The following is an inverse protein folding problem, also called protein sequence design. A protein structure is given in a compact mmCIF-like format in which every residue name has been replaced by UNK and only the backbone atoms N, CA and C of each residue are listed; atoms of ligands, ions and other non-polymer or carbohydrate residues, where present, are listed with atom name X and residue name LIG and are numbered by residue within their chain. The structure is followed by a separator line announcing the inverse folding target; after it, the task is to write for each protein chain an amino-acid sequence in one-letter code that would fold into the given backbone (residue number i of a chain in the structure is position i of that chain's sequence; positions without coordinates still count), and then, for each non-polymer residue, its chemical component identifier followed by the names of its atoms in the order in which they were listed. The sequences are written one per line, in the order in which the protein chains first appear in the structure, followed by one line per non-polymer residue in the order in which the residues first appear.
data_IF_399980271759
#
_entry.id   IF_399980271759
#
_cell.length_a   1.000
_cell.length_b   1.000
_cell.length_c   1.000
_cell.angle_alpha   90.00
_cell.angle_beta   90.00
_cell.angle_gamma   90.00
#
_symmetry.space_group_name_H-M   'P 1'
#
loop_
_entity.id
_entity.type
_entity.pdbx_description
1 polymer ?
#
# COMPACT_ATOMS: atom_id res chain seq x y z
N UNK A 1 47.59 50.67 -58.95
CA UNK A 1 47.22 51.62 -59.86
C UNK A 1 45.60 52.02 -58.62
N UNK A 2 45.39 53.40 -58.96
CA UNK A 2 43.82 53.98 -58.25
C UNK A 2 44.59 53.47 -56.45
N UNK A 3 44.78 54.63 -55.69
CA UNK A 3 44.27 56.18 -55.53
C UNK A 3 43.07 55.92 -54.07
N UNK A 4 43.55 57.17 -52.95
CA UNK A 4 43.50 57.20 -51.85
C UNK A 4 41.63 58.32 -51.98
N UNK A 5 41.52 58.45 -50.71
CA UNK A 5 40.20 59.34 -49.73
C UNK A 5 38.52 58.50 -49.88
N UNK A 6 38.62 58.39 -48.42
CA UNK A 6 38.34 59.25 -47.49
C UNK A 6 36.94 60.17 -47.28
N UNK A 7 36.25 60.19 -45.95
CA UNK A 7 36.59 59.82 -44.49
C UNK A 7 35.52 59.17 -44.36
N UNK A 8 34.88 58.81 -43.19
CA UNK A 8 34.22 60.39 -41.92
C UNK A 8 34.32 59.72 -40.70
N UNK A 9 34.59 60.20 -39.57
CA UNK A 9 34.53 59.43 -38.01
C UNK A 9 33.00 60.07 -37.81
N UNK A 10 32.30 59.03 -36.50
CA UNK A 10 32.84 59.08 -35.33
C UNK A 10 32.58 57.99 -34.06
N UNK A 11 33.72 57.99 -33.14
CA UNK A 11 33.03 57.10 -31.65
C UNK A 11 31.82 57.95 -31.25
N UNK A 12 30.78 56.92 -30.85
CA UNK A 12 30.74 57.38 -29.38
C UNK A 12 30.70 56.17 -28.64
N UNK A 13 30.92 55.97 -26.97
CA UNK A 13 30.50 55.32 -26.16
C UNK A 13 29.67 55.32 -25.46
N UNK A 14 28.79 54.50 -25.49
CA UNK A 14 27.63 54.18 -24.70
C UNK A 14 27.42 53.26 -23.64
N UNK A 15 28.25 53.32 -22.27
CA UNK A 15 28.16 51.91 -21.87
C UNK A 15 26.81 51.71 -21.51
N UNK A 16 26.15 50.27 -21.81
CA UNK A 16 24.66 49.91 -21.16
C UNK A 16 24.94 49.99 -19.93
N UNK A 17 23.88 50.41 -19.01
CA UNK A 17 23.91 50.23 -17.62
C UNK A 17 23.41 48.70 -17.28
N UNK A 18 24.72 48.90 -16.34
CA UNK A 18 24.89 47.27 -15.94
C UNK A 18 23.38 47.05 -14.73
N UNK A 19 22.49 47.80 -14.26
CA UNK A 19 21.14 47.70 -13.84
C UNK A 19 20.13 46.82 -14.51
N UNK A 20 20.23 46.49 -15.95
CA UNK A 20 19.23 45.66 -16.69
C UNK A 20 19.67 44.28 -16.58
N UNK A 21 20.42 44.09 -15.85
CA UNK A 21 20.56 42.37 -15.45
C UNK A 21 20.30 42.23 -13.92
N UNK A 22 19.67 43.02 -13.47
CA UNK A 22 18.81 43.16 -11.64
C UNK A 22 18.09 42.83 -11.61
N UNK A 23 17.12 42.57 -12.84
CA UNK A 23 15.15 42.71 -12.67
C UNK A 23 14.57 41.42 -13.19
N UNK A 24 15.14 40.20 -13.42
CA UNK A 24 14.86 39.15 -13.20
C UNK A 24 15.46 38.35 -11.95
N UNK A 25 14.55 39.00 -10.96
CA UNK A 25 14.43 38.27 -9.56
C UNK A 25 13.85 36.62 -10.14
N UNK A 26 15.07 35.97 -10.09
CA UNK A 26 14.51 34.11 -9.74
C UNK A 26 13.26 34.34 -8.55
N UNK A 27 12.91 34.01 -8.62
CA UNK A 27 12.07 34.11 -7.40
C UNK A 27 11.37 32.44 -7.46
N UNK A 28 12.73 31.73 -6.63
CA UNK A 28 12.41 30.37 -6.38
C UNK A 28 11.85 29.94 -5.65
N UNK A 29 10.32 29.66 -5.99
CA UNK A 29 9.47 29.07 -5.83
C UNK A 29 9.76 28.05 -4.77
N UNK A 30 9.37 28.04 -3.64
CA UNK A 30 9.50 27.18 -2.68
C UNK A 30 8.19 26.14 -2.26
N UNK A 31 8.52 25.38 -3.54
CA UNK A 31 7.35 24.24 -3.56
C UNK A 31 6.70 23.47 -2.32
N UNK A 32 8.20 23.24 -1.61
CA UNK A 32 7.83 22.04 -0.59
C UNK A 32 8.52 22.94 0.97
N UNK A 33 8.23 22.78 1.82
CA UNK A 33 9.35 23.09 3.54
C UNK A 33 8.44 21.81 4.21
N UNK A 34 9.50 21.31 4.47
CA UNK A 34 9.46 20.40 5.36
C UNK A 34 8.88 20.73 6.90
N UNK A 35 8.23 20.64 7.69
CA UNK A 35 8.31 21.13 9.15
C UNK A 35 9.24 20.40 10.09
N UNK A 36 9.62 21.88 10.75
CA UNK A 36 10.96 22.09 11.69
C UNK A 36 9.75 21.24 13.04
N UNK A 37 10.48 20.12 13.36
CA UNK A 37 9.95 19.86 15.06
C UNK A 37 10.25 21.03 16.05
N UNK A 38 9.49 21.37 16.63
CA UNK A 38 9.86 22.20 18.12
C UNK A 38 11.18 22.01 18.54
N UNK A 39 12.24 21.76 19.53
CA UNK A 39 13.22 21.65 19.81
C UNK A 39 12.68 21.46 21.60
N UNK A 40 12.00 22.18 22.04
CA UNK A 40 11.48 21.81 23.60
C UNK A 40 10.52 20.36 23.45
N UNK A 41 10.09 19.70 22.17
CA UNK A 41 9.36 18.12 22.00
C UNK A 41 10.71 17.31 22.13
N UNK A 42 11.00 16.74 22.87
CA UNK A 42 12.39 15.71 23.13
C UNK A 42 11.97 13.92 22.87
N UNK A 43 10.41 14.16 23.04
CA UNK A 43 9.72 12.52 22.87
C UNK A 43 9.88 12.37 21.96
N UNK A 44 10.15 10.85 21.45
CA UNK A 44 10.48 10.41 20.09
C UNK A 44 8.90 10.21 19.41
N UNK A 45 7.95 9.60 20.41
CA UNK A 45 6.84 9.25 19.80
C UNK A 45 6.00 10.95 19.21
N UNK A 46 5.77 11.78 20.26
CA UNK A 46 5.29 13.34 19.88
C UNK A 46 6.06 13.67 18.83
N UNK A 47 7.45 13.98 18.84
CA UNK A 47 8.35 14.24 17.61
C UNK A 47 7.61 13.48 16.47
N UNK A 48 7.62 12.14 16.34
CA UNK A 48 7.09 11.52 15.26
C UNK A 48 5.69 11.95 14.68
N UNK A 49 4.35 12.19 15.72
CA UNK A 49 2.94 12.60 15.37
C UNK A 49 3.82 13.56 14.67
N UNK A 50 4.06 14.64 15.40
CA UNK A 50 3.90 15.85 15.06
C UNK A 50 4.22 16.12 13.62
N UNK A 51 5.88 15.44 13.33
CA UNK A 51 5.93 15.55 11.96
C UNK A 51 5.09 14.86 10.68
N UNK A 52 4.34 13.92 10.96
CA UNK A 52 3.54 13.25 10.19
C UNK A 52 2.18 14.34 9.86
N UNK A 53 1.84 15.24 11.60
CA UNK A 53 0.52 15.61 11.16
C UNK A 53 0.62 17.17 10.41
N UNK A 54 1.80 17.55 10.52
CA UNK A 54 2.40 18.69 9.76
C UNK A 54 3.50 18.68 8.78
N UNK A 55 3.23 17.60 8.23
CA UNK A 55 4.26 16.94 6.96
C UNK A 55 3.70 18.05 5.72
N UNK A 56 2.34 18.24 5.72
CA UNK A 56 1.64 18.67 4.49
C UNK A 56 1.62 19.80 4.59
N UNK A 57 2.04 20.67 5.73
CA UNK A 57 1.57 22.64 5.77
C UNK A 57 2.52 23.29 4.87
N UNK A 58 3.49 22.95 4.53
CA UNK A 58 4.50 23.50 3.82
C UNK A 58 4.23 23.44 2.03
N UNK A 59 3.62 22.77 1.76
CA UNK A 59 3.01 22.51 0.28
C UNK A 59 2.95 23.02 -0.20
N UNK A 60 3.19 23.64 -1.46
CA UNK A 60 2.42 24.45 -2.45
C UNK A 60 1.77 23.52 -3.20
N UNK A 61 0.37 24.14 -3.45
CA UNK A 61 -0.69 24.16 -4.09
C UNK A 61 -0.68 24.38 -5.49
N UNK A 62 0.37 25.69 -5.81
CA UNK A 62 0.33 26.67 -6.68
C UNK A 62 0.92 25.93 -7.76
N UNK A 63 1.30 24.88 -7.96
CA UNK A 63 2.72 24.67 -9.02
C UNK A 63 2.02 23.14 -9.50
N UNK A 64 0.70 22.98 -10.87
CA UNK A 64 0.31 22.28 -10.80
C UNK A 64 1.28 20.98 -11.27
N UNK A 65 2.48 21.73 -12.20
CA UNK A 65 3.89 20.82 -12.41
C UNK A 65 4.50 20.22 -11.58
N UNK A 66 4.93 20.46 -10.27
CA UNK A 66 5.12 20.59 -9.61
C UNK A 66 4.27 19.25 -8.63
N UNK A 67 2.74 19.51 -8.23
CA UNK A 67 1.87 18.34 -7.88
C UNK A 67 1.77 17.16 -8.95
N UNK A 68 2.33 17.59 -10.03
CA UNK A 68 2.15 16.18 -11.43
C UNK A 68 3.31 15.34 -11.37
N UNK A 69 4.89 16.27 -10.79
CA UNK A 69 5.92 15.23 -10.49
C UNK A 69 6.38 14.53 -9.49
N UNK A 70 7.80 13.58 -9.92
CA UNK A 70 7.65 12.75 -9.35
C UNK A 70 8.43 12.89 -7.80
N UNK A 71 8.77 14.52 -7.75
CA UNK A 71 9.20 14.80 -6.09
C UNK A 71 8.10 14.81 -5.78
N UNK A 72 6.78 15.18 -5.92
CA UNK A 72 5.83 15.05 -4.74
C UNK A 72 5.24 13.39 -4.99
N UNK A 73 5.61 12.24 -5.77
CA UNK A 73 5.35 10.83 -5.58
C UNK A 73 6.45 10.21 -4.48
N UNK A 74 7.61 10.86 -4.48
CA UNK A 74 8.37 10.85 -3.14
C UNK A 74 8.07 11.07 -2.19
N UNK A 75 7.70 12.72 -2.02
CA UNK A 75 7.06 13.01 -0.90
C UNK A 75 5.82 12.34 -0.14
N UNK A 76 5.19 11.47 -1.24
CA UNK A 76 4.20 10.79 -0.81
C UNK A 76 4.77 9.58 -0.06
N UNK A 77 5.57 8.75 -0.95
CA UNK A 77 6.06 7.16 -0.57
C UNK A 77 7.25 7.41 1.27
N UNK A 78 7.81 8.82 1.32
CA UNK A 78 8.46 9.50 2.68
C UNK A 78 7.26 9.90 3.73
N UNK A 79 6.25 10.14 3.30
CA UNK A 79 5.11 10.45 4.29
C UNK A 79 4.65 9.11 4.71
N UNK A 80 4.43 8.27 3.34
CA UNK A 80 3.47 7.10 4.27
C UNK A 80 4.56 5.70 4.84
N UNK A 81 6.57 6.16 4.73
CA UNK A 81 7.15 6.24 5.54
C UNK A 81 7.63 5.75 6.72
N UNK A 82 7.05 7.35 7.15
CA UNK A 82 6.85 8.29 8.23
C UNK A 82 5.54 7.62 9.37
N UNK A 83 4.75 7.31 8.50
CA UNK A 83 3.31 6.70 9.26
C UNK A 83 3.76 4.89 10.11
N UNK A 84 4.97 4.95 9.77
CA UNK A 84 5.49 3.50 10.58
C UNK A 84 5.34 3.81 11.99
N UNK A 85 5.96 5.09 12.53
CA UNK A 85 6.64 5.52 13.43
C UNK A 85 5.59 6.30 14.94
N UNK A 86 4.07 5.77 14.26
CA UNK A 86 3.43 6.48 15.13
C UNK A 86 2.06 5.65 15.35
N UNK A 87 0.87 5.52 16.07
CA UNK A 87 -0.12 4.60 16.27
C UNK A 87 -1.04 4.84 15.37
N UNK A 88 -2.01 3.75 15.21
CA UNK A 88 -3.31 3.78 14.12
C UNK A 88 -4.13 5.13 14.01
N UNK A 89 -4.48 5.73 15.16
CA UNK A 89 -5.35 6.87 15.49
C UNK A 89 -4.74 8.38 14.88
N UNK A 90 -3.22 8.12 15.13
CA UNK A 90 -2.22 9.00 14.57
C UNK A 90 -1.69 9.01 13.43
N UNK A 91 -1.50 8.03 12.71
CA UNK A 91 -1.61 7.83 11.26
C UNK A 91 -2.92 8.28 10.80
N UNK A 92 -4.06 7.50 11.32
CA UNK A 92 -5.56 7.83 10.15
C UNK A 92 -5.57 9.46 10.20
N UNK A 93 -5.19 10.36 11.33
CA UNK A 93 -5.44 11.78 11.53
C UNK A 93 -4.30 12.11 10.65
N UNK A 94 -3.31 11.79 10.23
CA UNK A 94 -2.36 12.93 9.52
C UNK A 94 -2.77 12.26 8.14
N UNK A 95 -3.46 11.23 7.66
CA UNK A 95 -3.65 10.56 6.59
C UNK A 95 -5.34 11.57 5.83
N UNK A 96 -6.05 11.62 7.27
CA UNK A 96 -6.93 12.42 6.78
C UNK A 96 -6.58 13.73 6.97
N UNK A 97 -5.83 14.22 7.44
CA UNK A 97 -5.57 15.70 7.38
C UNK A 97 -4.52 16.11 6.35
N UNK A 98 -3.83 14.88 5.54
CA UNK A 98 -3.13 15.28 4.25
C UNK A 98 -4.70 15.50 2.78
N UNK A 99 -5.36 14.50 3.10
CA UNK A 99 -6.74 14.58 1.88
C UNK A 99 -7.27 15.80 2.24
N UNK A 100 -7.68 16.52 3.10
CA UNK A 100 -8.37 17.73 3.69
C UNK A 100 -7.38 18.55 2.98
N UNK A 101 -6.30 18.73 3.34
CA UNK A 101 -4.69 19.78 2.98
C UNK A 101 -5.16 19.83 1.25
N UNK A 102 -5.16 18.29 0.55
CA UNK A 102 -5.26 18.54 -0.88
C UNK A 102 -6.65 18.99 -1.63
N UNK A 103 -7.69 18.70 -0.55
CA UNK A 103 -8.96 19.33 -1.29
C UNK A 103 -9.69 20.48 -1.27
N UNK A 104 -8.19 21.25 -1.10
CA UNK A 104 -8.09 23.08 -1.51
C UNK A 104 -8.06 22.92 -2.82
N UNK A 105 -7.11 22.27 -3.45
CA UNK A 105 -7.06 22.23 -5.49
C UNK A 105 -7.65 21.01 -5.93
N UNK A 106 -8.24 20.90 -6.98
CA UNK A 106 -8.71 19.82 -7.74
C UNK A 106 -7.22 18.84 -8.60
N UNK A 107 -6.06 19.67 -8.46
CA UNK A 107 -4.83 19.19 -9.23
C UNK A 107 -4.80 17.89 -8.00
N UNK A 108 -3.94 18.64 -7.06
CA UNK A 108 -3.65 18.29 -5.53
C UNK A 108 -4.18 16.81 -5.22
N UNK A 109 -5.84 17.31 -4.98
CA UNK A 109 -6.52 16.31 -4.65
C UNK A 109 -6.87 15.15 -5.56
N UNK A 110 -6.72 15.29 -6.66
CA UNK A 110 -6.85 14.10 -8.26
C UNK A 110 -5.73 13.21 -7.89
N UNK A 111 -4.46 14.06 -8.05
CA UNK A 111 -3.10 12.85 -8.02
C UNK A 111 -3.40 12.63 -6.69
N UNK A 112 -3.13 13.01 -5.33
CA UNK A 112 -3.50 12.48 -3.91
C UNK A 112 -4.58 11.09 -4.08
N UNK A 113 -5.35 11.20 -4.38
CA UNK A 113 -6.13 10.39 -4.66
C UNK A 113 -5.52 8.95 -5.46
N UNK A 114 -5.14 9.67 -6.84
CA UNK A 114 -4.45 8.38 -7.57
C UNK A 114 -3.07 7.88 -6.71
N UNK A 115 -2.55 8.87 -6.12
CA UNK A 115 -1.32 8.24 -5.26
C UNK A 115 -1.47 7.35 -4.24
N UNK A 116 -2.57 7.22 -3.43
CA UNK A 116 -3.00 6.94 -2.13
C UNK A 116 -3.50 5.69 -3.02
N UNK A 117 -4.25 5.20 -3.86
CA UNK A 117 -5.06 3.88 -4.67
C UNK A 117 -3.88 3.66 -5.26
N UNK A 118 -2.87 3.91 -5.89
CA UNK A 118 -1.71 3.40 -6.48
C UNK A 118 -0.48 2.66 -5.41
N UNK A 119 -0.31 3.29 -4.45
CA UNK A 119 0.48 3.33 -3.19
C UNK A 119 -0.24 2.20 -1.98
N UNK A 120 -1.65 2.15 -1.53
CA UNK A 120 -1.76 1.85 -0.62
C UNK A 120 -3.07 0.55 -1.07
N UNK A 121 -3.67 0.86 -2.14
CA UNK A 121 -4.37 -0.53 -2.75
C UNK A 121 -4.08 -1.14 -4.13
N UNK A 122 -3.43 -0.82 -5.10
CA UNK A 122 -2.88 -1.80 -5.76
C UNK A 122 -2.17 -3.25 -5.36
N UNK A 123 -2.77 -4.05 -5.83
CA UNK A 123 -1.78 -5.54 -5.52
C UNK A 123 -0.23 -5.44 -5.46
N UNK A 124 0.05 -5.09 -6.99
CA UNK A 124 1.12 -5.10 -7.03
C UNK A 124 2.38 -3.86 -6.11
N UNK A 125 1.69 -3.38 -5.41
CA UNK A 125 2.34 -2.20 -4.50
C UNK A 125 3.06 -3.27 -3.19
N UNK A 126 4.26 -2.64 -3.12
CA UNK A 126 5.15 -3.44 -1.92
C UNK A 126 4.91 -2.72 -0.79
N UNK A 127 3.95 -1.40 -0.51
CA UNK A 127 3.56 -0.07 0.09
C UNK A 127 2.00 -0.50 0.89
N UNK A 128 1.56 -1.53 -0.06
CA UNK A 128 0.20 -1.79 0.40
C UNK A 128 -0.43 -1.85 1.85
N UNK A 129 -0.81 -1.07 2.32
CA UNK A 129 -1.70 -0.96 3.51
C UNK A 129 -3.03 -0.82 3.89
N UNK A 130 -3.97 -1.21 3.97
CA UNK A 130 -5.24 -1.26 3.82
C UNK A 130 -5.65 -0.03 5.28
N UNK A 131 -5.49 -0.52 5.94
CA UNK A 131 -5.77 0.26 7.07
C UNK A 131 -5.07 1.69 6.92
N UNK A 132 -4.15 2.14 6.39
CA UNK A 132 -3.98 3.67 5.75
C UNK A 132 -4.48 3.95 4.95
N UNK A 133 -5.57 3.20 3.88
CA UNK A 133 -6.14 3.26 3.00
C UNK A 133 -7.60 3.79 3.62
N UNK A 134 -8.04 2.99 4.37
CA UNK A 134 -9.37 3.12 4.57
C UNK A 134 -9.37 5.00 5.42
N UNK A 135 -9.06 5.79 5.94
CA UNK A 135 -8.97 6.75 6.24
C UNK A 135 -9.29 7.76 5.52
N UNK A 136 -8.80 7.20 4.21
CA UNK A 136 -8.44 8.28 2.68
C UNK A 136 -9.73 7.74 2.62
N UNK A 137 -10.21 6.77 2.21
CA UNK A 137 -11.62 6.23 1.61
C UNK A 137 -12.62 6.58 2.29
N UNK A 138 -12.60 7.01 3.29
CA UNK A 138 -13.60 7.76 4.93
C UNK A 138 -13.50 9.30 4.34
N UNK A 139 -12.71 9.99 3.69
CA UNK A 139 -12.38 11.42 3.91
C UNK A 139 -13.00 11.07 2.22
N UNK A 140 -12.68 10.79 1.40
CA UNK A 140 -12.56 11.03 0.17
C UNK A 140 -14.65 10.65 -0.51
N UNK A 141 -15.25 9.51 0.69
CA UNK A 141 -16.83 10.14 0.56
C UNK A 141 -17.25 11.35 1.44
N UNK A 142 -16.73 11.53 2.65
CA UNK A 142 -17.53 12.76 3.44
C UNK A 142 -17.00 14.05 2.53
N UNK A 143 -15.83 13.81 1.27
CA UNK A 143 -15.42 15.09 0.79
C UNK A 143 -16.76 15.86 -0.13
N UNK A 144 -16.86 17.15 -0.35
CA UNK A 144 -17.43 18.22 -0.89
C UNK A 144 -17.39 18.24 -2.45
N UNK A 145 -15.76 17.97 -2.64
CA UNK A 145 -15.25 17.81 -4.57
C UNK A 145 -15.33 16.87 -5.04
N UNK A 146 -15.56 15.77 -4.58
CA UNK A 146 -16.18 14.58 -5.29
C UNK A 146 -17.95 14.63 -5.33
N UNK A 147 -18.20 14.27 -6.45
CA UNK A 147 -19.77 14.13 -7.20
C UNK A 147 -19.67 12.83 -6.03
N UNK A 148 -21.21 12.64 -6.10
CA UNK A 148 -21.80 11.01 -5.80
C UNK A 148 -21.70 9.90 -6.90
N UNK A 149 -21.53 9.97 -8.08
CA UNK A 149 -20.51 9.42 -8.91
C UNK A 149 -18.89 8.94 -8.56
N UNK A 150 -18.72 9.78 -8.53
CA UNK A 150 -17.25 9.60 -8.12
C UNK A 150 -16.72 9.07 -6.68
N UNK A 151 -17.63 9.09 -5.39
CA UNK A 151 -17.65 8.55 -4.15
C UNK A 151 -18.06 7.18 -4.88
N UNK A 152 -18.86 6.03 -5.83
CA UNK A 152 -19.11 4.75 -5.55
C UNK A 152 -18.12 3.91 -5.43
N UNK A 153 -16.64 4.38 -6.49
CA UNK A 153 -15.65 3.48 -6.30
C UNK A 153 -15.08 3.26 -4.31
N UNK A 154 -15.40 4.30 -4.42
CA UNK A 154 -14.25 4.44 -2.87
C UNK A 154 -15.08 4.14 -1.60
N UNK A 155 -16.52 4.05 -1.89
CA UNK A 155 -17.83 3.55 -0.85
C UNK A 155 -17.21 1.81 -1.19
N UNK A 156 -17.49 1.47 -2.36
CA UNK A 156 -17.75 0.12 -2.79
C UNK A 156 -15.85 -0.62 -1.87
N UNK A 157 -14.61 0.42 -2.39
CA UNK A 157 -13.15 0.58 -1.84
C UNK A 157 -13.49 -0.22 -0.06
N UNK A 158 -13.89 0.84 0.43
CA UNK A 158 -14.31 0.80 1.89
C UNK A 158 -14.77 -0.43 2.78
N UNK A 159 -15.99 -1.12 1.76
CA UNK A 159 -16.71 -2.19 1.93
C UNK A 159 -15.87 -3.13 1.81
N UNK A 160 -15.34 -3.33 0.64
CA UNK A 160 -14.05 -4.74 0.76
C UNK A 160 -13.28 -4.31 1.54
N UNK A 161 -12.85 -3.29 2.13
CA UNK A 161 -12.14 -3.04 3.76
C UNK A 161 -11.98 -3.53 4.41
N UNK A 162 -13.41 -2.88 4.77
CA UNK A 162 -14.49 -3.57 5.89
C UNK A 162 -14.52 -4.73 6.30
N UNK A 163 -13.77 -6.15 5.51
CA UNK A 163 -14.04 -7.24 5.20
C UNK A 163 -12.49 -8.16 5.90
N UNK A 164 -13.04 -8.91 6.75
CA UNK A 164 -11.53 -9.24 7.22
C UNK A 164 -10.47 -8.74 7.91
N UNK A 165 -10.67 -7.38 8.42
CA UNK A 165 -9.32 -6.77 8.62
C UNK A 165 -9.33 -7.35 9.85
N UNK A 166 -7.79 -6.53 10.46
CA UNK A 166 -7.08 -6.85 11.41
C UNK A 166 -7.42 -7.20 12.86
N UNK A 167 -7.65 -7.82 13.38
CA UNK A 167 -8.73 -8.41 14.78
C UNK A 167 -9.86 -8.98 14.80
N UNK A 168 -10.58 -8.62 13.88
CA UNK A 168 -11.80 -9.61 13.51
C UNK A 168 -11.61 -11.13 12.96
N UNK A 169 -12.72 -11.56 13.70
CA UNK A 169 -12.73 -13.43 12.88
C UNK A 169 -12.62 -13.16 11.45
N UNK A 170 -12.09 -14.04 10.86
CA UNK A 170 -12.22 -14.30 9.33
C UNK A 170 -13.53 -14.63 9.37
N UNK A 171 -13.51 -14.61 7.69
CA UNK A 171 -15.22 -15.52 7.60
C UNK A 171 -15.00 -16.50 7.05
N UNK A 172 -15.96 -17.60 7.69
CA UNK A 172 -15.82 -19.32 7.71
C UNK A 172 -16.26 -19.32 5.95
N UNK A 173 -15.42 -20.47 5.52
CA UNK A 173 -15.68 -20.65 4.10
C UNK A 173 -15.69 -22.07 3.95
N UNK A 174 -17.04 -23.16 2.79
CA UNK A 174 -16.65 -24.46 2.68
C UNK A 174 -15.63 -25.00 1.69
N UNK A 175 -14.74 -25.71 2.00
CA UNK A 175 -13.45 -26.20 0.74
C UNK A 175 -13.41 -27.63 0.58
N UNK A 176 -13.63 -28.08 -0.52
CA UNK A 176 -12.74 -29.69 -0.95
C UNK A 176 -11.66 -29.86 -1.04
N UNK A 177 -11.00 -30.96 -0.64
CA UNK A 177 -9.46 -31.32 -1.01
C UNK A 177 -9.65 -32.53 -2.04
N UNK A 178 -8.53 -32.31 -2.52
CA UNK A 178 -8.25 -33.52 -3.68
C UNK A 178 -8.76 -34.88 -3.27
N UNK A 179 -8.73 -35.07 -2.07
CA UNK A 179 -9.72 -36.34 -1.76
C UNK A 179 -10.87 -36.48 -1.68
N UNK A 180 -11.30 -35.75 -2.11
CA UNK A 180 -12.93 -35.30 -1.88
C UNK A 180 -13.81 -34.96 -0.35
N UNK A 181 -12.50 -35.02 0.60
CA UNK A 181 -13.02 -34.54 1.79
C UNK A 181 -13.31 -32.99 1.75
N UNK A 182 -14.61 -32.75 2.19
CA UNK A 182 -14.50 -31.48 2.93
C UNK A 182 -14.49 -30.94 4.06
N UNK A 183 -14.24 -29.72 4.12
CA UNK A 183 -13.60 -28.99 5.44
C UNK A 183 -14.12 -27.48 5.05
N UNK A 184 -13.77 -26.69 6.71
CA UNK A 184 -14.12 -25.42 6.48
C UNK A 184 -13.11 -24.66 7.55
N UNK A 185 -12.85 -23.02 7.20
CA UNK A 185 -11.96 -22.86 7.52
C UNK A 185 -11.65 -22.50 9.35
N UNK A 186 -12.79 -22.20 9.71
CA UNK A 186 -13.10 -22.40 11.44
C UNK A 186 -13.18 -23.69 11.83
N UNK A 187 -12.90 -24.77 11.16
CA UNK A 187 -12.46 -26.42 12.12
C UNK A 187 -10.67 -26.61 11.71
N UNK A 188 -10.03 -25.22 11.46
CA UNK A 188 -8.94 -25.62 11.39
C UNK A 188 -7.94 -24.92 12.66
N UNK A 189 -7.43 -26.27 13.36
CA UNK A 189 -6.87 -25.75 14.48
C UNK A 189 -5.05 -26.00 14.24
N UNK A 190 -4.74 -24.77 14.85
CA UNK A 190 -2.84 -24.44 14.92
C UNK A 190 -2.73 -23.17 15.72
N UNK A 191 -1.26 -22.70 16.15
CA UNK A 191 -1.70 -21.30 16.23
C UNK A 191 -1.80 -20.36 16.00
N UNK A 192 -1.02 -20.55 14.64
CA UNK A 192 -1.43 -19.84 13.03
C UNK A 192 -1.88 -20.47 11.75
N UNK A 193 -2.34 -19.48 11.35
CA UNK A 193 -3.14 -20.74 10.02
C UNK A 193 -2.82 -19.41 8.84
N UNK A 194 -1.84 -19.56 7.98
CA UNK A 194 -1.68 -19.10 6.20
C UNK A 194 -3.19 -19.33 5.74
N UNK A 195 -3.75 -18.54 5.59
CA UNK A 195 -4.50 -18.76 4.26
C UNK A 195 -4.19 -18.40 2.97
N UNK A 196 -3.75 -18.92 2.01
CA UNK A 196 -3.50 -18.28 1.01
C UNK A 196 -4.18 -18.83 -0.35
N UNK A 197 -4.95 -17.83 -1.11
CA UNK A 197 -5.79 -17.80 -2.39
C UNK A 197 -4.88 -17.45 -3.72
N UNK A 198 -4.57 -18.62 -4.15
CA UNK A 198 -4.14 -18.59 -5.78
C UNK A 198 -4.95 -19.04 -6.56
N UNK A 199 -3.97 -19.23 -8.05
CA UNK A 199 -4.68 -19.71 -9.11
C UNK A 199 -3.86 -20.94 -9.54
N UNK A 200 -4.52 -21.89 -10.40
CA UNK A 200 -3.36 -22.79 -11.09
C UNK A 200 -2.11 -22.43 -11.65
N UNK A 201 -2.63 -21.55 -12.64
CA UNK A 201 -1.68 -20.81 -13.97
C UNK A 201 -0.83 -19.83 -13.20
N UNK A 202 -1.10 -19.16 -11.77
CA UNK A 202 -0.19 -18.10 -11.69
C UNK A 202 0.93 -18.37 -11.01
N UNK A 203 2.10 -17.50 -11.77
CA UNK A 203 3.28 -17.82 -11.56
C UNK A 203 3.82 -17.65 -9.91
N UNK A 204 3.47 -15.93 -10.47
CA UNK A 204 3.51 -15.27 -8.76
C UNK A 204 3.54 -16.08 -7.20
N UNK A 205 2.16 -17.30 -7.84
CA UNK A 205 1.68 -18.08 -6.68
C UNK A 205 2.92 -19.37 -6.64
N UNK A 206 3.45 -19.60 -7.43
CA UNK A 206 4.57 -20.61 -7.80
C UNK A 206 5.71 -19.91 -7.42
N UNK A 207 5.88 -18.83 -7.29
CA UNK A 207 7.20 -18.66 -6.63
C UNK A 207 7.19 -18.24 -5.22
N UNK A 208 5.60 -17.96 -4.79
CA UNK A 208 5.63 -17.55 -3.21
C UNK A 208 5.66 -19.13 -2.93
N UNK A 209 4.91 -20.00 -3.29
CA UNK A 209 5.18 -21.35 -3.00
C UNK A 209 6.38 -22.54 -3.14
N UNK A 210 7.73 -21.96 -3.79
CA UNK A 210 8.48 -22.34 -3.77
C UNK A 210 9.64 -21.49 -2.49
N UNK A 211 9.29 -20.08 -2.06
CA UNK A 211 9.90 -19.28 -0.97
C UNK A 211 9.53 -20.15 0.03
N UNK A 212 8.20 -20.44 0.41
CA UNK A 212 8.01 -20.77 1.67
C UNK A 212 7.96 -22.25 1.92
N UNK A 213 8.21 -23.34 0.59
CA UNK A 213 8.33 -24.63 1.47
C UNK A 213 10.00 -24.60 1.13
N UNK A 214 10.53 -23.91 0.96
CA UNK A 214 12.52 -24.06 0.87
C UNK A 214 13.21 -23.47 2.16
N UNK A 215 12.15 -22.53 2.70
CA UNK A 215 12.32 -22.15 3.98
C UNK A 215 12.37 -22.69 4.81
N UNK A 216 13.95 -22.66 5.56
CA UNK A 216 14.23 -23.81 6.96
C UNK A 216 13.01 -23.57 8.04
N UNK A 217 12.96 -22.19 8.51
CA UNK A 217 12.16 -21.72 9.10
C UNK A 217 11.01 -22.23 9.32
N UNK A 218 10.53 -21.91 8.24
CA UNK A 218 8.47 -22.10 7.65
C UNK A 218 8.38 -23.68 7.78
N UNK A 219 9.18 -24.24 7.23
CA UNK A 219 9.51 -25.65 7.59
C UNK A 219 9.43 -25.93 8.69
N UNK A 220 10.06 -25.62 9.64
CA UNK A 220 10.13 -26.11 11.08
C UNK A 220 8.49 -26.02 11.91
N UNK A 221 8.28 -24.44 11.75
CA UNK A 221 7.04 -24.18 12.34
C UNK A 221 5.65 -24.79 11.91
N UNK A 222 6.01 -25.41 10.49
CA UNK A 222 4.95 -26.09 10.13
C UNK A 222 5.29 -27.74 10.46
N UNK A 223 6.26 -28.33 10.50
CA UNK A 223 6.12 -29.88 11.43
C UNK A 223 6.31 -29.98 12.73
N UNK A 224 6.25 -28.57 13.41
CA UNK A 224 5.52 -28.34 14.79
C UNK A 224 4.47 -28.41 15.27
N UNK A 225 3.52 -28.02 13.70
CA UNK A 225 2.09 -28.26 13.84
C UNK A 225 1.68 -26.69 14.39
N UNK A 226 2.89 -25.66 14.82
CA UNK A 226 2.26 -24.27 15.24
C UNK A 226 1.58 -23.84 14.04
N UNK A 227 2.33 -23.50 13.07
CA UNK A 227 1.75 -23.00 11.66
C UNK A 227 0.97 -24.19 10.47
N UNK A 228 -0.59 -23.89 10.06
CA UNK A 228 -0.92 -24.58 8.69
C UNK A 228 -0.85 -23.58 7.55
N UNK A 229 -0.83 -24.11 6.89
CA UNK A 229 -0.98 -23.55 5.25
C UNK A 229 -2.90 -24.01 4.71
N UNK A 230 -3.20 -23.45 4.38
CA UNK A 230 -4.35 -23.63 3.76
C UNK A 230 -4.46 -23.02 2.25
N UNK A 231 -3.85 -23.22 1.52
CA UNK A 231 -3.88 -22.85 0.00
C UNK A 231 -5.08 -23.05 -0.54
N UNK A 232 -6.54 -22.23 -1.50
CA UNK A 232 -7.61 -22.08 -1.69
C UNK A 232 -7.72 -21.89 -2.98
N UNK A 233 -8.16 -22.52 -4.03
CA UNK A 233 -8.77 -21.76 -5.34
C UNK A 233 -9.82 -21.70 -4.86
N UNK A 234 -10.38 -20.12 -5.67
CA UNK A 234 -11.76 -19.41 -4.84
C UNK A 234 -12.75 -19.71 -6.50
N UNK A 235 -11.84 -19.94 -7.20
CA UNK A 235 -12.32 -19.89 -8.57
C UNK A 235 -12.58 -21.20 -9.95
N UNK A 236 -12.77 -20.80 -10.85
CA UNK A 236 -12.51 -22.26 -12.23
C UNK A 236 -13.47 -22.97 -11.52
N UNK A 237 -12.81 -24.48 -12.69
CA UNK A 237 -13.45 -25.58 -12.52
C UNK A 237 -12.93 -27.21 -12.07
N UNK A 238 -13.25 -27.82 -10.93
CA UNK A 238 -12.76 -28.91 -10.59
C UNK A 238 -10.84 -29.53 -11.17
N UNK A 239 -11.42 -29.27 -12.35
CA UNK A 239 -10.41 -30.35 -13.39
C UNK A 239 -8.78 -29.52 -13.31
N UNK A 240 -8.69 -28.38 -13.69
CA UNK A 240 -7.67 -27.36 -13.75
C UNK A 240 -6.76 -27.60 -12.39
N UNK A 241 -7.69 -27.04 -11.35
CA UNK A 241 -7.24 -27.95 -9.80
C UNK A 241 -6.55 -28.59 -9.32
N UNK A 242 -7.77 -30.12 -9.81
CA UNK A 242 -6.62 -31.29 -9.60
C UNK A 242 -5.56 -31.70 -10.12
N UNK A 243 -5.50 -31.18 -11.40
CA UNK A 243 -4.22 -31.40 -12.29
C UNK A 243 -2.87 -30.66 -11.31
N UNK A 244 -3.37 -29.72 -10.55
CA UNK A 244 -1.70 -28.83 -10.27
C UNK A 244 -2.17 -28.78 -9.32
N UNK A 245 -2.98 -29.56 -8.20
CA UNK A 245 -3.33 -30.08 -6.80
C UNK A 245 -2.08 -30.89 -6.38
N UNK A 246 -1.98 -31.59 -6.68
CA UNK A 246 -0.27 -32.85 -6.80
C UNK A 246 0.59 -32.14 -6.65
N UNK A 247 1.26 -30.97 -7.19
CA UNK A 247 2.39 -30.30 -7.26
C UNK A 247 2.60 -29.45 -5.79
N UNK A 248 1.61 -28.59 -5.35
CA UNK A 248 1.28 -27.88 -4.14
C UNK A 248 2.52 -28.53 -3.01
N UNK A 249 3.13 -27.84 -2.52
CA UNK A 249 4.63 -28.14 -1.36
C UNK A 249 3.22 -29.29 0.03
N UNK A 250 4.54 -29.72 0.39
CA UNK A 250 4.34 -31.39 1.47
C UNK A 250 3.95 -30.62 2.32
N UNK A 251 2.76 -31.15 2.94
CA UNK A 251 2.00 -30.31 4.44
C UNK A 251 1.23 -29.18 4.67
N UNK A 252 0.97 -29.10 3.36
CA UNK A 252 -0.16 -27.73 3.00
C UNK A 252 -1.72 -28.35 2.74
N UNK A 253 -2.71 -27.83 3.37
CA UNK A 253 -3.74 -27.96 2.50
C UNK A 253 -4.35 -27.80 1.55
N UNK A 254 -4.24 -28.42 0.65
CA UNK A 254 -5.01 -27.92 -0.75
C UNK A 254 -6.35 -28.03 -0.97
N UNK A 255 -7.24 -26.61 -0.97
CA UNK A 255 -8.44 -26.33 -1.40
C UNK A 255 -8.64 -26.00 -2.21
N UNK A 256 -9.96 -26.14 -2.48
CA UNK A 256 -10.78 -25.41 -3.86
C UNK A 256 -12.26 -25.15 -3.01
N UNK A 257 -12.83 -23.90 -3.52
CA UNK A 257 -13.98 -23.53 -2.97
C UNK A 257 -15.11 -23.86 -3.61
N UNK A 258 -15.49 -25.21 -3.75
CA UNK A 258 -16.76 -26.00 -4.94
C UNK A 258 -18.06 -25.01 -4.53
N UNK A 259 -18.34 -24.22 -3.57
CA UNK A 259 -19.48 -23.67 -3.47
C UNK A 259 -19.60 -22.35 -3.97
N UNK A 260 -18.53 -22.08 -4.30
CA UNK A 260 -18.43 -20.86 -5.50
C UNK A 260 -18.51 -19.31 -4.33
N UNK A 261 -18.84 -19.56 -3.07
CA UNK A 261 -19.37 -18.39 -2.30
C UNK A 261 -18.53 -17.02 -1.66
N UNK A 262 -17.19 -17.84 -1.73
CA UNK A 262 -16.07 -16.34 -1.44
C UNK A 262 -16.05 -15.31 -2.97
N UNK A 263 -16.30 -15.51 -4.19
CA UNK A 263 -16.63 -14.61 -5.30
C UNK A 263 -17.83 -14.37 -5.21
N UNK A 264 -18.66 -15.16 -5.07
CA UNK A 264 -20.09 -14.98 -5.51
C UNK A 264 -20.56 -14.03 -4.47
N UNK A 265 -20.38 -14.20 -3.09
CA UNK A 265 -21.08 -13.57 -2.27
C UNK A 265 -19.33 -12.47 -1.80
N UNK A 266 -18.49 -12.16 -2.43
CA UNK A 266 -17.49 -11.29 -2.10
C UNK A 266 -17.32 -11.54 -0.77
N UNK A 267 -16.85 -12.57 -0.12
CA UNK A 267 -16.31 -13.18 1.16
C UNK A 267 -15.01 -12.48 1.66
N UNK A 268 -14.19 -12.72 0.76
CA UNK A 268 -12.66 -12.36 1.22
C UNK A 268 -12.51 -11.13 -0.06
N UNK A 269 -11.75 -9.96 -0.08
CA UNK A 269 -11.27 -9.18 -0.94
C UNK A 269 -10.03 -10.37 -1.43
N UNK A 270 -10.28 -10.22 -3.13
CA UNK A 270 -9.11 -10.93 -3.53
C UNK A 270 -8.91 -10.40 -4.78
N UNK A 271 -7.92 -9.25 -4.92
CA UNK A 271 -8.01 -8.57 -5.83
C UNK A 271 -6.87 -8.88 -7.05
N UNK A 272 -5.92 -9.54 -6.62
CA UNK A 272 -4.62 -10.35 -7.63
C UNK A 272 -4.53 -11.66 -6.62
N UNK A 273 -3.57 -12.59 -7.62
CA UNK A 273 -3.29 -14.15 -6.88
C UNK A 273 -1.75 -13.61 -6.78
N UNK A 274 -1.39 -14.50 -6.09
CA UNK A 274 -1.06 -14.98 -4.93
C UNK A 274 -1.68 -13.86 -3.55
N UNK A 275 -3.35 -14.01 -3.02
CA UNK A 275 -3.98 -13.14 -1.71
C UNK A 275 -3.15 -13.69 -0.32
N UNK A 276 -2.74 -13.06 0.45
CA UNK A 276 -2.33 -13.80 1.87
C UNK A 276 -2.94 -12.97 3.08
N UNK A 277 -3.74 -13.87 4.10
CA UNK A 277 -4.32 -13.73 4.59
C UNK A 277 -3.23 -14.34 5.96
N UNK A 278 -2.98 -14.00 7.40
CA UNK A 278 -2.30 -14.68 8.85
C UNK A 278 -3.52 -14.39 9.64
N UNK A 279 -4.02 -15.76 9.79
CA UNK A 279 -4.62 -15.95 11.07
C UNK A 279 -4.29 -16.32 12.47
N UNK A 280 -4.65 -15.90 13.65
CA UNK A 280 -4.34 -16.84 15.08
C UNK A 280 -5.07 -18.21 15.04
N UNK A 281 -5.27 -18.66 16.38
CA UNK A 281 -5.78 -20.16 16.92
C UNK A 281 -7.38 -19.67 16.86
N UNK A 282 -7.92 -18.58 16.98
CA UNK A 282 -9.22 -17.81 17.22
C UNK A 282 -10.09 -17.80 15.83
N UNK A 283 -8.79 -18.02 14.56
CA UNK A 283 -9.50 -17.27 13.46
C UNK A 283 -9.67 -16.18 12.96
N UNK A 284 -9.28 -15.00 14.21
CA UNK A 284 -8.81 -13.81 13.87
C UNK A 284 -8.22 -12.98 12.92
N UNK A 285 -7.73 -12.40 12.41
CA UNK A 285 -6.81 -11.90 11.06
C UNK A 285 -6.00 -11.23 11.80
N UNK A 286 -4.69 -11.27 11.81
CA UNK A 286 -3.50 -10.71 12.09
C UNK A 286 -2.69 -9.97 11.09
N UNK A 287 -3.02 -10.36 9.65
CA UNK A 287 -2.51 -9.54 8.48
C UNK A 287 -3.58 -10.11 7.35
N UNK A 288 -4.11 -8.67 6.73
CA UNK A 288 -4.56 -9.30 5.76
C UNK A 288 -4.03 -8.52 4.14
N UNK A 289 -3.82 -9.03 3.02
CA UNK A 289 -3.04 -9.22 2.08
C UNK A 289 -1.90 -8.03 1.94
N UNK A 290 -1.46 -9.29 3.10
CA UNK A 290 0.49 -8.10 3.58
C UNK A 290 1.15 -9.31 2.15
N UNK A 291 2.32 -8.15 1.86
CA UNK A 291 3.48 -8.55 1.43
C UNK A 291 3.94 -10.25 2.15
N UNK A 292 4.90 -11.08 1.17
CA UNK A 292 5.18 -12.35 2.03
C UNK A 292 6.14 -12.23 3.03
N UNK A 293 6.95 -10.88 2.77
CA UNK A 293 8.19 -10.31 3.41
C UNK A 293 7.50 -10.41 5.17
N UNK A 294 6.60 -9.43 5.01
CA UNK A 294 5.54 -9.01 6.71
C UNK A 294 5.60 -10.12 6.99
N UNK A 295 4.67 -11.30 6.26
CA UNK A 295 4.26 -12.69 6.79
C UNK A 295 5.46 -13.34 7.33
N UNK A 296 6.54 -13.45 6.54
CA UNK A 296 7.22 -13.89 7.30
C UNK A 296 8.52 -13.78 8.74
N UNK A 297 8.32 -11.97 8.06
CA UNK A 297 9.02 -11.66 9.55
C UNK A 297 8.02 -11.55 10.55
N UNK A 298 6.84 -11.39 10.49
CA UNK A 298 5.94 -11.45 11.98
C UNK A 298 5.89 -12.84 12.42
N UNK A 299 6.27 -13.82 11.74
CA UNK A 299 6.24 -15.23 12.04
C UNK A 299 7.57 -15.50 12.65
N UNK A 300 8.38 -14.99 12.44
CA UNK A 300 9.67 -15.33 12.81
C UNK A 300 10.19 -14.08 14.28
N UNK A 301 9.71 -13.32 14.14
CA UNK A 301 9.43 -12.81 15.66
C UNK A 301 8.70 -13.48 17.05
N UNK A 302 7.67 -13.51 16.42
CA UNK A 302 6.37 -14.25 17.62
C UNK A 302 6.49 -15.41 17.69
N UNK A 303 7.57 -16.54 17.16
CA UNK A 303 8.00 -17.84 17.10
C UNK A 303 9.38 -18.17 17.90
N UNK A 304 10.33 -16.66 17.45
CA UNK A 304 10.91 -16.68 18.57
C UNK A 304 10.88 -16.25 20.05
N UNK A 305 10.09 -15.61 20.24
CA UNK A 305 9.53 -15.43 21.77
C UNK A 305 9.01 -16.27 22.12
N UNK A 306 8.06 -17.31 21.72
CA UNK A 306 7.48 -18.78 22.25
C UNK A 306 8.47 -19.47 22.17
N UNK A 307 10.11 -19.52 22.20
CA UNK A 307 10.90 -20.94 22.51
C UNK A 307 12.19 -20.09 23.57
N UNK A 308 11.92 -18.78 24.35
CA UNK A 308 12.52 -18.86 25.69
C UNK A 308 11.80 -18.98 26.89
#
# INVERSE_FOLDING_TARGET
MILFVACIQMRRSSEVPEEAKAAESMLHIVRYTRPEIPQMMTDPQQRAFYFVNHYWDGYSLADTAFIRSDDTEQLFSDFIGALEYVNSEESSTALKRMMSRMEEDSTAYSRFCFLSEKYLYDANSPMRNEEYFIPILEQMIDSKRLTEYEKIRPADQLEQAHKNRPGITATDFGYVTPSGKTGKLSQLRSDYLLLFFYDPDCTSCQEFERVLSEMPFFLDIQKKGILRVLAVYPDGDENEWLLKSSKMPQGWIVGWNKQGDIRSKTLYDIRATPTLYLLDKQKKVILKDAPLERIIQYLSVVTQDNNN
#
